data_IF_722974826983
#
_entry.id   IF_722974826983
#
_cell.length_a   1.000
_cell.length_b   1.000
_cell.length_c   1.000
_cell.angle_alpha   90.00
_cell.angle_beta   90.00
_cell.angle_gamma   90.00
#
_symmetry.space_group_name_H-M   'P 1'
#
loop_
_entity.id
_entity.type
_entity.pdbx_description
1 polymer ?
#
# COMPACT_ATOMS: atom_id res chain seq x y z
N UNK A 1 6.25 -2.52 13.71
CA UNK A 1 6.80 -3.73 13.34
C UNK A 1 6.46 -3.83 11.56
N UNK A 2 6.79 -5.16 11.19
CA UNK A 2 6.38 -5.65 9.72
C UNK A 2 6.02 -6.73 9.85
N UNK A 3 4.26 -7.09 9.51
CA UNK A 3 3.32 -8.05 9.73
C UNK A 3 3.33 -8.57 8.17
N UNK A 4 3.90 -9.36 8.16
CA UNK A 4 3.33 -10.33 6.68
C UNK A 4 1.86 -10.95 6.55
N UNK A 5 1.12 -10.45 5.70
CA UNK A 5 -0.26 -10.51 5.97
C UNK A 5 -0.62 -12.22 5.24
N UNK A 6 -1.07 -12.62 6.27
CA UNK A 6 -1.44 -14.24 5.79
C UNK A 6 -2.63 -14.76 4.03
N UNK A 7 -2.82 -15.70 4.03
CA UNK A 7 -3.33 -15.86 2.93
C UNK A 7 -4.84 -16.41 4.11
N UNK A 8 -6.16 -16.08 2.69
CA UNK A 8 -7.53 -16.01 3.38
C UNK A 8 -8.10 -14.99 4.46
N UNK A 9 -8.71 -15.37 5.24
CA UNK A 9 -9.61 -14.52 6.23
C UNK A 9 -8.66 -14.40 7.21
N UNK A 10 -8.23 -12.67 8.01
CA UNK A 10 -7.78 -12.75 8.54
C UNK A 10 -7.98 -11.54 9.57
N UNK A 11 -7.57 -11.07 10.42
CA UNK A 11 -7.44 -9.85 11.64
C UNK A 11 -5.77 -10.28 11.37
N UNK A 12 -5.56 -8.38 11.41
CA UNK A 12 -3.85 -8.37 11.45
C UNK A 12 -3.75 -6.87 12.35
N UNK A 13 -3.35 -7.14 13.34
CA UNK A 13 -2.86 -6.27 14.68
C UNK A 13 -1.96 -5.34 14.77
N UNK A 14 -1.59 -4.40 14.10
CA UNK A 14 0.13 -4.17 14.29
C UNK A 14 0.37 -3.76 16.12
N UNK A 15 -0.99 -3.77 17.14
CA UNK A 15 -0.43 -2.90 18.10
C UNK A 15 0.04 -1.73 18.26
N UNK A 16 1.07 -1.74 19.05
CA UNK A 16 1.44 -0.41 19.89
C UNK A 16 2.80 -0.15 18.85
N UNK A 17 3.05 1.06 18.06
CA UNK A 17 4.48 1.43 17.54
C UNK A 17 3.80 2.16 15.72
N UNK A 18 5.02 1.74 15.24
CA UNK A 18 4.64 1.98 13.86
C UNK A 18 4.56 0.81 13.19
N UNK A 19 3.62 0.05 12.24
CA UNK A 19 3.32 -1.13 11.41
C UNK A 19 2.80 -1.16 10.12
N UNK A 20 3.68 -2.13 9.81
CA UNK A 20 3.63 -1.83 8.36
C UNK A 20 2.80 -3.39 8.20
N UNK A 21 2.12 -3.46 7.57
CA UNK A 21 1.18 -4.43 6.40
C UNK A 21 1.59 -5.03 5.30
N UNK A 22 2.15 -6.26 4.90
CA UNK A 22 3.56 -6.40 4.09
C UNK A 22 2.51 -7.50 3.18
N UNK A 23 2.83 -7.35 1.83
CA UNK A 23 2.05 -8.26 1.02
C UNK A 23 3.13 -8.94 -0.07
N UNK A 24 4.20 -9.04 0.44
CA UNK A 24 5.67 -9.48 -0.53
C UNK A 24 4.98 -10.79 -0.12
N UNK A 25 5.44 -11.49 -1.38
CA UNK A 25 4.95 -12.62 -1.99
C UNK A 25 3.47 -13.05 -2.44
N UNK A 26 2.92 -11.97 -2.23
CA UNK A 26 0.96 -12.47 -2.83
C UNK A 26 1.66 -12.81 -3.93
N UNK A 27 0.38 -13.87 -4.38
CA UNK A 27 0.45 -14.23 -5.79
C UNK A 27 -0.24 -13.97 -6.91
N UNK A 28 -1.05 -13.42 -6.01
CA UNK A 28 -2.44 -12.48 -6.63
C UNK A 28 -2.40 -10.40 -6.18
N UNK A 29 -2.40 -9.40 -7.21
CA UNK A 29 -2.81 -8.22 -6.69
C UNK A 29 -3.36 -7.77 -5.67
N UNK A 30 -2.89 -7.01 -4.46
CA UNK A 30 -3.90 -6.62 -3.51
C UNK A 30 -4.27 -5.74 -3.45
N UNK A 31 -5.29 -5.14 -2.91
CA UNK A 31 -5.82 -4.06 -2.60
C UNK A 31 -6.00 -3.42 -1.25
N UNK A 32 -5.65 -2.54 -0.15
CA UNK A 32 -5.52 -2.26 0.35
C UNK A 32 -5.49 -0.44 1.04
N UNK A 33 -6.45 -0.53 2.06
CA UNK A 33 -6.50 0.35 2.65
C UNK A 33 -6.71 0.97 4.16
N UNK A 34 -5.80 1.36 4.50
CA UNK A 34 -5.56 1.85 5.90
C UNK A 34 -6.81 3.01 6.42
N UNK A 35 -7.63 3.66 5.37
CA UNK A 35 -8.61 4.70 6.76
C UNK A 35 -9.88 3.54 5.96
N UNK A 36 -10.03 2.87 5.45
CA UNK A 36 -10.49 1.73 5.56
C UNK A 36 -10.84 0.09 6.71
N UNK A 37 -9.27 0.61 7.16
CA UNK A 37 -9.10 -0.95 7.74
C UNK A 37 -8.95 -2.40 7.45
N UNK A 38 -9.14 -2.50 5.98
CA UNK A 38 -9.30 -3.87 5.41
C UNK A 38 -8.12 -3.60 3.74
N UNK A 39 -8.03 -4.89 3.85
CA UNK A 39 -7.31 -5.36 2.92
C UNK A 39 -7.55 -6.41 1.84
N UNK A 40 -7.30 -6.71 0.78
CA UNK A 40 -7.98 -8.00 0.04
C UNK A 40 -7.00 -8.51 -0.87
N UNK A 41 -7.48 -9.81 -1.55
CA UNK A 41 -6.37 -9.89 -2.40
C UNK A 41 -7.29 -9.82 -3.71
N UNK A 42 -6.87 -9.43 -4.59
CA UNK A 42 -7.62 -9.34 -6.43
C UNK A 42 -7.62 -10.61 -7.13
N UNK A 43 -8.70 -11.21 -7.58
CA UNK A 43 -9.31 -12.78 -8.31
C UNK A 43 -8.82 -13.60 -7.61
N UNK A 44 -8.87 -13.85 -6.41
CA UNK A 44 -9.69 -14.60 -5.40
C UNK A 44 -10.69 -15.32 -5.09
N UNK A 45 -11.05 -16.52 -5.33
CA UNK A 45 -12.89 -16.44 -5.27
C UNK A 45 -12.76 -17.89 -3.82
N UNK A 46 -13.56 -17.69 -2.75
CA UNK A 46 -14.26 -16.45 -2.04
C UNK A 46 -13.56 -15.89 -2.02
N UNK A 47 -13.75 -14.27 -2.03
CA UNK A 47 -13.07 -12.73 -1.61
C UNK A 47 -12.43 -13.16 -0.56
N UNK A 48 -11.04 -12.88 -0.46
CA UNK A 48 -10.37 -13.51 0.80
C UNK A 48 -9.98 -11.71 1.15
N UNK A 49 -11.19 -11.10 2.71
CA UNK A 49 -10.89 -10.25 3.16
C UNK A 49 -9.77 -10.49 4.18
N UNK A 50 -9.03 -9.02 4.79
CA UNK A 50 -8.09 -8.82 6.06
C UNK A 50 -8.27 -8.11 6.45
N UNK A 51 -8.99 -7.52 8.22
CA UNK A 51 -8.91 -6.44 8.83
C UNK A 51 -7.58 -5.88 9.00
N UNK A 52 -7.22 -4.64 9.16
CA UNK A 52 -6.27 -4.36 9.59
C UNK A 52 -6.45 -3.12 10.41
N UNK A 53 -6.08 -3.63 11.92
CA UNK A 53 -6.19 -2.79 12.98
C UNK A 53 -4.62 -2.58 13.57
N UNK A 54 -4.49 -1.00 13.85
CA UNK A 54 -3.33 -1.14 14.32
C UNK A 54 -2.07 -0.43 13.31
N UNK A 55 -2.40 -0.45 12.10
CA UNK A 55 -1.19 -0.52 11.22
C UNK A 55 -1.89 0.76 10.39
N UNK A 56 0.08 1.46 10.48
CA UNK A 56 0.46 2.42 9.87
C UNK A 56 0.80 2.70 8.36
N UNK A 57 1.18 1.85 7.70
CA UNK A 57 2.08 1.58 6.48
C UNK A 57 1.67 0.46 5.51
N UNK A 58 2.06 0.43 4.60
CA UNK A 58 1.68 -0.54 3.58
C UNK A 58 2.70 -1.05 2.78
N UNK A 59 2.92 -2.16 2.58
CA UNK A 59 3.97 -2.60 1.41
C UNK A 59 3.24 -3.80 0.86
N UNK A 60 3.15 -3.41 -0.84
CA UNK A 60 2.60 -4.31 -1.72
C UNK A 60 3.37 -5.63 -1.93
N UNK A 61 2.94 -6.11 -2.99
CA UNK A 61 3.03 -7.27 -3.56
C UNK A 61 4.28 -7.21 -4.68
N UNK A 62 4.78 -7.91 -5.76
CA UNK A 62 5.25 -7.78 -6.90
C UNK A 62 4.16 -7.57 -8.37
N UNK A 63 3.09 -7.29 -7.84
CA UNK A 63 2.12 -7.30 -8.47
C UNK A 63 1.68 -5.09 -8.97
N UNK A 64 0.30 -5.23 -9.96
CA UNK A 64 -0.06 -4.00 -10.28
C UNK A 64 -0.98 -3.94 -9.21
N UNK A 65 -0.56 -3.26 -7.52
CA UNK A 65 -1.78 -2.98 -6.47
C UNK A 65 -2.21 -1.68 -6.33
N UNK A 66 -3.24 -1.75 -5.59
CA UNK A 66 -3.52 -0.63 -5.15
C UNK A 66 -3.83 -0.42 -3.65
N UNK A 67 -3.21 0.48 -3.02
CA UNK A 67 -2.45 0.87 -1.75
C UNK A 67 -3.00 2.15 -1.08
N UNK A 68 -3.64 2.49 -0.26
CA UNK A 68 -4.21 4.06 -0.24
C UNK A 68 -3.96 3.74 1.44
N UNK A 69 -3.64 5.49 1.91
CA UNK A 69 -2.80 5.95 3.32
C UNK A 69 -4.16 5.70 3.96
N UNK A 70 -4.16 7.08 4.80
CA UNK A 70 -4.75 7.67 5.89
C UNK A 70 -4.72 8.99 5.56
N UNK A 71 -5.56 9.84 7.14
CA UNK A 71 -5.17 11.07 7.22
C UNK A 71 -3.99 11.14 7.82
N UNK A 72 -2.99 10.59 8.30
CA UNK A 72 -1.89 10.02 9.13
C UNK A 72 -0.49 9.89 7.96
N UNK A 73 0.61 10.47 8.64
CA UNK A 73 1.98 10.37 8.26
C UNK A 73 1.59 8.33 7.99
N UNK A 74 2.13 7.86 6.57
CA UNK A 74 1.99 7.01 6.45
C UNK A 74 3.39 6.69 5.40
N UNK A 75 4.00 5.13 5.35
CA UNK A 75 4.63 4.91 4.19
C UNK A 75 3.66 3.75 3.17
N UNK A 76 3.90 4.05 2.18
CA UNK A 76 3.61 3.58 0.82
C UNK A 76 4.57 2.93 0.22
N UNK A 77 4.66 1.29 -0.23
CA UNK A 77 5.47 1.00 -0.96
C UNK A 77 4.63 0.10 -1.98
N UNK A 78 4.81 0.14 -3.31
CA UNK A 78 3.54 -0.23 -4.57
C UNK A 78 4.61 -1.54 -4.32
N UNK A 79 5.85 -1.92 -5.08
CA UNK A 79 6.61 -2.69 -4.88
C UNK A 79 7.13 -3.07 -6.11
N UNK A 80 7.45 -3.98 -7.48
CA UNK A 80 6.93 -4.48 -8.64
C UNK A 80 5.97 -4.43 -9.28
N UNK A 81 5.51 -3.81 -9.77
CA UNK A 81 4.03 -3.99 -10.82
C UNK A 81 3.61 -2.72 -11.40
N UNK A 82 2.36 -2.66 -12.22
CA UNK A 82 1.70 -1.44 -12.15
C UNK A 82 0.68 -0.69 -11.03
N UNK A 83 1.41 -0.24 -10.45
CA UNK A 83 0.62 0.28 -8.80
C UNK A 83 0.17 1.57 -9.07
N UNK A 84 -1.60 1.53 -7.81
CA UNK A 84 -2.06 3.10 -7.96
C UNK A 84 -1.81 3.10 -6.22
N UNK A 85 -0.90 4.20 -5.94
CA UNK A 85 -0.50 4.96 -4.49
C UNK A 85 -1.15 6.19 -4.04
N UNK A 86 -1.89 6.05 -3.43
CA UNK A 86 -2.68 7.23 -2.39
C UNK A 86 -2.48 7.56 -1.02
N UNK A 87 -1.51 8.22 -0.86
CA UNK A 87 -1.35 8.91 0.62
C UNK A 87 -2.08 9.51 1.19
N UNK A 88 -3.07 10.09 0.18
CA UNK A 88 -4.47 10.84 0.94
C UNK A 88 -4.07 12.13 2.37
N UNK A 89 -4.08 12.37 3.34
CA UNK A 89 -3.34 13.66 4.20
C UNK A 89 -2.18 12.96 5.23
N UNK A 90 -1.50 13.77 5.62
CA UNK A 90 -0.02 13.57 6.35
C UNK A 90 0.97 14.07 6.13
N UNK A 91 1.99 13.19 6.01
CA UNK A 91 3.46 13.92 5.36
C UNK A 91 3.88 12.30 5.17
N UNK A 92 3.59 11.32 4.49
CA UNK A 92 3.92 10.20 3.52
C UNK A 92 5.45 10.19 2.76
N UNK A 93 5.87 8.56 3.07
CA UNK A 93 6.51 8.54 2.29
C UNK A 93 6.36 7.05 1.54
N UNK A 94 6.27 7.82 0.16
CA UNK A 94 5.76 6.62 -0.82
C UNK A 94 6.84 6.39 -2.10
N UNK A 95 7.07 5.18 -2.24
CA UNK A 95 8.09 4.57 -3.03
C UNK A 95 7.39 3.89 -3.92
N UNK A 96 7.07 4.38 -5.36
CA UNK A 96 6.59 3.17 -6.65
C UNK A 96 8.00 2.79 -7.09
N UNK A 97 8.91 3.18 -6.67
CA UNK A 97 10.50 2.90 -7.86
C UNK A 97 10.52 1.52 -8.16
N UNK A 98 10.58 1.03 -9.49
CA UNK A 98 10.25 -0.21 -9.70
C UNK A 98 11.44 -0.73 -11.05
N UNK A 99 11.36 -1.62 -11.76
CA UNK A 99 11.66 -1.96 -13.06
C UNK A 99 10.77 -1.54 -14.26
N UNK A 100 10.39 -0.17 -13.77
CA UNK A 100 10.07 0.32 -15.29
C UNK A 100 8.75 -0.17 -15.43
N UNK A 101 7.76 0.30 -14.64
CA UNK A 101 6.12 0.39 -14.48
C UNK A 101 5.37 1.15 -14.36
N UNK A 102 4.28 1.22 -14.80
CA UNK A 102 3.75 2.49 -15.18
C UNK A 102 2.82 2.84 -13.82
N UNK A 103 3.23 3.71 -12.57
CA UNK A 103 2.80 3.89 -11.65
C UNK A 103 2.06 5.29 -11.61
N UNK A 104 1.14 5.47 -10.88
CA UNK A 104 -0.08 6.04 -10.22
C UNK A 104 0.17 6.53 -8.94
N UNK A 105 1.16 7.37 -8.60
CA UNK A 105 1.17 8.30 -7.45
C UNK A 105 0.38 9.74 -7.00
N UNK A 106 -0.36 9.73 -5.98
CA UNK A 106 -1.17 10.43 -5.30
C UNK A 106 -0.30 10.95 -3.55
N UNK A 107 0.52 11.59 -3.46
CA UNK A 107 0.58 12.20 -2.19
C UNK A 107 -0.86 12.82 -1.11
N UNK A 108 -1.51 13.49 -1.97
CA UNK A 108 -2.11 14.19 -1.82
C UNK A 108 -1.76 15.32 -0.60
N UNK A 109 -2.87 15.58 0.19
CA UNK A 109 -2.33 16.79 1.15
C UNK A 109 -1.21 16.65 2.33
N UNK A 110 -0.42 17.49 2.37
CA UNK A 110 0.72 17.02 3.39
C UNK A 110 1.90 17.46 2.54
N UNK A 111 3.21 17.26 3.06
CA UNK A 111 4.15 17.15 2.75
C UNK A 111 5.10 16.03 2.16
N UNK A 112 5.24 15.63 1.01
CA UNK A 112 5.05 13.82 0.92
C UNK A 112 6.58 13.64 0.60
N UNK A 113 7.05 13.19 0.58
CA UNK A 113 7.87 12.25 -0.38
C UNK A 113 7.82 11.21 -0.90
N UNK A 114 8.13 11.60 -1.97
CA UNK A 114 7.73 10.46 -3.53
C UNK A 114 8.92 9.85 -3.88
N UNK A 115 9.55 8.56 -3.83
CA UNK A 115 10.62 7.71 -4.59
C UNK A 115 9.94 6.95 -5.98
N UNK A 116 10.22 7.80 -6.81
CA UNK A 116 9.37 7.80 -8.32
C UNK A 116 10.74 6.86 -9.28
N UNK A 117 10.30 6.35 -10.21
CA UNK A 117 11.30 6.26 -11.62
C UNK A 117 10.79 7.34 -12.82
N UNK A 118 11.56 7.13 -13.46
CA UNK A 118 11.55 8.25 -14.96
C UNK A 118 10.46 8.30 -15.77
N UNK A 119 9.52 6.99 -15.93
CA UNK A 119 8.78 6.55 -16.62
C UNK A 119 7.07 6.93 -15.91
N UNK A 120 6.89 7.24 -14.28
CA UNK A 120 5.41 7.10 -14.14
C UNK A 120 4.95 7.98 -14.64
N UNK A 121 3.45 8.24 -14.88
CA UNK A 121 2.75 8.30 -16.37
C UNK A 121 1.95 9.73 -15.63
N UNK A 122 1.52 9.52 -13.61
CA UNK A 122 0.56 9.86 -13.13
C UNK A 122 1.13 10.62 -11.98
N UNK A 123 2.20 11.27 -11.28
CA UNK A 123 2.84 11.56 -10.24
C UNK A 123 1.97 12.68 -10.16
N UNK A 124 1.30 13.56 -8.80
CA UNK A 124 -0.02 13.96 -9.29
C UNK A 124 0.56 15.01 -7.56
N UNK A 125 1.11 14.83 -6.54
CA UNK A 125 1.32 15.34 -5.33
C UNK A 125 2.37 15.02 -4.50
N UNK A 126 3.63 15.11 -4.61
CA UNK A 126 4.81 14.95 -3.56
C UNK A 126 5.28 16.67 -3.56
#
# INVERSE_FOLDING_TARGET
DTLVVPAGRATLDGGAGKDTASFVGSATPVQASLTAGFARRVGTEPLEGVALLSVENLTGSSLGDELTGSNTANKLVGGDGADELLGLGGKDNINSRDARKNDTVNGGSGKDRCTTDRREVSIKSC
#
